data_IF_398899249632
#
_entry.id   IF_398899249632
#
_cell.length_a   1.000
_cell.length_b   1.000
_cell.length_c   1.000
_cell.angle_alpha   90.00
_cell.angle_beta   90.00
_cell.angle_gamma   90.00
#
_symmetry.space_group_name_H-M   'P 1'
#
loop_
_entity.id
_entity.type
_entity.pdbx_description
1 polymer ?
#
# COMPACT_ATOMS: atom_id res chain seq x y z
N UNK A 1 7.71 21.81 -87.62
CA UNK A 1 8.37 21.99 -86.18
C UNK A 1 6.90 22.02 -85.11
N UNK A 2 5.70 22.00 -85.60
CA UNK A 2 4.91 22.54 -84.73
C UNK A 2 3.95 20.85 -83.81
N UNK A 3 4.47 20.03 -84.65
CA UNK A 3 4.28 18.31 -84.14
C UNK A 3 4.64 17.79 -82.67
N UNK A 4 5.88 18.71 -83.07
CA UNK A 4 7.17 17.74 -81.98
C UNK A 4 6.72 18.37 -80.40
N UNK A 5 6.70 19.82 -80.53
CA UNK A 5 5.67 20.40 -79.25
C UNK A 5 4.63 20.17 -78.78
N UNK A 6 3.62 19.34 -79.45
CA UNK A 6 2.66 18.91 -79.23
C UNK A 6 2.43 18.04 -78.22
N UNK A 7 3.39 16.84 -78.93
CA UNK A 7 3.68 15.68 -77.94
C UNK A 7 4.29 15.77 -76.77
N UNK A 8 5.30 16.43 -76.60
CA UNK A 8 5.84 16.93 -74.96
C UNK A 8 5.02 17.04 -74.31
N UNK A 9 4.03 17.92 -74.39
CA UNK A 9 2.88 18.46 -73.64
C UNK A 9 2.40 17.86 -73.14
N UNK A 10 1.95 16.82 -73.99
CA UNK A 10 0.72 16.02 -73.46
C UNK A 10 1.47 14.80 -72.62
N UNK A 11 2.41 14.51 -72.61
CA UNK A 11 3.42 13.68 -71.68
C UNK A 11 3.45 13.89 -70.66
N UNK A 12 4.24 15.17 -70.44
CA UNK A 12 4.15 16.08 -69.23
C UNK A 12 2.48 16.21 -68.62
N UNK A 13 1.70 16.18 -69.15
CA UNK A 13 0.39 16.34 -68.54
C UNK A 13 -0.82 14.85 -67.68
N UNK A 14 -0.10 14.06 -68.78
CA UNK A 14 0.05 12.57 -68.57
C UNK A 14 0.77 12.29 -67.06
N UNK A 15 2.36 12.58 -66.58
CA UNK A 15 2.52 12.02 -66.14
C UNK A 15 2.22 12.85 -65.05
N UNK A 16 1.98 13.77 -64.67
CA UNK A 16 1.43 15.12 -63.55
C UNK A 16 -0.06 14.25 -63.29
N UNK A 17 -1.06 13.66 -63.72
CA UNK A 17 -2.06 13.66 -63.26
C UNK A 17 -1.92 11.76 -62.67
N UNK A 18 -0.88 11.01 -63.52
CA UNK A 18 -0.76 9.82 -62.79
C UNK A 18 0.53 10.00 -61.42
N UNK A 19 0.97 10.88 -61.56
CA UNK A 19 1.64 11.46 -59.83
C UNK A 19 0.41 11.75 -58.75
N UNK A 20 -0.07 12.40 -59.19
CA UNK A 20 -1.45 12.80 -58.79
C UNK A 20 -2.31 11.93 -58.15
N UNK A 21 -2.71 11.04 -58.75
CA UNK A 21 -3.40 10.14 -58.28
C UNK A 21 -3.08 8.93 -57.67
N UNK A 22 -1.52 9.04 -58.11
CA UNK A 22 -0.63 7.87 -56.81
C UNK A 22 -0.81 8.31 -55.17
N UNK A 23 -0.65 9.72 -55.72
CA UNK A 23 -0.25 10.38 -54.48
C UNK A 23 -1.81 10.35 -53.73
N UNK A 24 -2.52 10.69 -54.26
CA UNK A 24 -4.15 10.67 -53.91
C UNK A 24 -4.53 9.14 -53.09
N UNK A 25 -4.33 7.79 -54.01
CA UNK A 25 -4.56 6.78 -52.98
C UNK A 25 -3.56 6.63 -51.93
N UNK A 26 -2.44 7.03 -51.98
CA UNK A 26 -1.37 6.95 -51.00
C UNK A 26 -2.35 7.04 -49.47
N UNK A 27 -3.29 8.51 -49.86
CA UNK A 27 -3.73 9.59 -48.38
C UNK A 27 -4.85 8.79 -48.01
N UNK A 28 -5.74 8.41 -49.21
CA UNK A 28 -6.66 7.30 -49.35
C UNK A 28 -6.11 6.11 -48.09
N UNK A 29 -5.42 5.51 -48.32
CA UNK A 29 -5.24 4.58 -47.70
C UNK A 29 -4.23 4.43 -46.34
N UNK A 30 -3.56 5.70 -45.86
CA UNK A 30 -3.03 5.80 -44.54
C UNK A 30 -4.40 6.37 -43.81
N UNK A 31 -5.33 7.44 -44.51
CA UNK A 31 -6.63 7.43 -43.83
C UNK A 31 -7.45 6.30 -43.28
N UNK A 32 -7.71 5.44 -43.96
CA UNK A 32 -8.22 4.19 -43.80
C UNK A 32 -7.47 3.75 -42.64
N UNK A 33 -6.26 3.29 -43.06
CA UNK A 33 -5.19 2.65 -41.85
C UNK A 33 -5.65 3.48 -40.58
N UNK A 34 -5.53 5.03 -39.80
CA UNK A 34 -5.60 6.02 -38.88
C UNK A 34 -7.35 5.75 -38.83
N UNK A 35 -8.40 5.66 -39.36
CA UNK A 35 -9.92 5.52 -39.20
C UNK A 35 -9.61 4.00 -38.33
N UNK A 36 -9.10 2.56 -39.03
CA UNK A 36 -9.22 1.52 -38.36
C UNK A 36 -8.26 1.46 -36.61
N UNK A 37 -7.20 2.16 -36.49
CA UNK A 37 -6.85 2.51 -35.07
C UNK A 37 -7.58 3.35 -34.46
N UNK A 38 -8.21 4.21 -34.60
CA UNK A 38 -9.25 5.48 -33.90
C UNK A 38 -10.21 3.91 -32.91
N UNK A 39 -10.95 3.31 -34.77
CA UNK A 39 -11.60 2.18 -34.16
C UNK A 39 -11.46 1.30 -33.19
N UNK A 40 -10.30 0.79 -33.46
CA UNK A 40 -9.65 -0.22 -32.27
C UNK A 40 -9.54 0.55 -30.86
N UNK A 41 -9.15 1.63 -30.65
CA UNK A 41 -8.70 2.45 -29.53
C UNK A 41 -10.10 2.39 -28.82
N UNK A 42 -11.62 3.00 -29.67
CA UNK A 42 -12.43 3.35 -29.50
C UNK A 42 -13.34 1.72 -28.46
N UNK A 43 -13.22 0.89 -29.69
CA UNK A 43 -13.37 -0.74 -29.16
C UNK A 43 -12.83 -1.03 -27.96
N UNK A 44 -11.72 -0.77 -27.46
CA UNK A 44 -11.10 -1.02 -25.95
C UNK A 44 -11.42 -0.46 -24.88
N UNK A 45 -11.15 1.94 -25.46
CA UNK A 45 -12.15 2.40 -24.51
C UNK A 45 -13.86 1.73 -23.94
N UNK A 46 -14.58 1.02 -24.83
CA UNK A 46 -15.69 1.16 -24.56
C UNK A 46 -16.26 -0.18 -23.84
N UNK A 47 -15.15 -1.22 -24.12
CA UNK A 47 -14.72 -2.61 -23.35
C UNK A 47 -14.43 -2.51 -21.68
N UNK A 48 -13.65 -1.20 -21.41
CA UNK A 48 -13.08 -0.68 -20.07
C UNK A 48 -14.40 -0.14 -19.67
N UNK A 49 -15.60 0.44 -20.57
CA UNK A 49 -16.34 1.00 -19.36
C UNK A 49 -17.82 0.15 -18.80
N UNK A 50 -17.58 -1.45 -19.73
CA UNK A 50 -19.32 -2.36 -19.25
C UNK A 50 -18.61 -2.81 -17.77
N UNK A 51 -17.26 -3.21 -17.91
CA UNK A 51 -17.26 -4.07 -16.31
C UNK A 51 -17.76 -3.49 -15.31
N UNK A 52 -18.21 -2.15 -15.13
CA UNK A 52 -18.20 -1.59 -13.70
C UNK A 52 -19.54 -1.88 -13.23
N UNK A 53 -20.55 -3.18 -13.86
CA UNK A 53 -21.90 -3.21 -13.61
C UNK A 53 -22.38 -4.02 -12.42
N UNK A 54 -21.60 -5.37 -12.55
CA UNK A 54 -21.18 -6.87 -12.02
C UNK A 54 -20.77 -7.16 -10.90
N UNK A 55 -19.89 -6.11 -10.18
CA UNK A 55 -19.04 -6.60 -8.88
C UNK A 55 -19.70 -5.98 -7.68
N UNK A 56 -20.23 -7.18 -6.81
CA UNK A 56 -20.57 -6.72 -5.51
C UNK A 56 -19.07 -6.05 -5.94
N UNK A 57 -19.02 -4.84 -4.73
CA UNK A 57 -17.76 -3.68 -4.70
C UNK A 57 -16.55 -4.41 -4.09
N UNK A 58 -15.77 -4.70 -5.18
CA UNK A 58 -14.23 -5.95 -4.35
C UNK A 58 -13.88 -5.14 -3.39
N UNK A 59 -13.31 -5.99 -2.45
CA UNK A 59 -13.03 -5.07 -0.94
C UNK A 59 -11.48 -3.94 -1.39
N UNK A 60 -11.48 -2.59 -1.48
CA UNK A 60 -10.84 -1.42 -2.24
C UNK A 60 -9.43 -2.24 -1.69
N UNK A 61 -8.67 -2.96 -3.14
CA UNK A 61 -6.88 -3.45 -2.21
C UNK A 61 -6.68 -2.23 -3.10
N UNK A 62 -5.89 -1.84 -2.23
CA UNK A 62 -4.49 -0.62 -2.31
C UNK A 62 -3.26 -1.24 -2.99
N UNK A 63 -2.38 -0.92 -4.02
CA UNK A 63 -1.44 -1.53 -5.15
C UNK A 63 -0.26 -0.98 -4.34
N UNK A 64 0.77 -1.73 -3.75
CA UNK A 64 2.53 -1.12 -3.63
C UNK A 64 3.29 -1.78 -4.53
N UNK A 65 3.74 -1.00 -5.32
CA UNK A 65 4.99 -1.45 -6.08
C UNK A 65 6.01 -1.17 -5.51
N UNK A 66 7.07 -2.36 -5.65
CA UNK A 66 7.81 -2.24 -4.63
C UNK A 66 9.47 -1.45 -5.93
N UNK A 67 9.29 -1.15 -6.77
CA UNK A 67 10.55 -0.96 -8.06
C UNK A 67 9.71 0.22 -8.21
N UNK A 68 8.97 0.94 -7.54
CA UNK A 68 8.38 2.36 -7.81
C UNK A 68 8.87 3.38 -6.49
N UNK A 69 10.18 3.28 -5.67
CA UNK A 69 10.18 3.91 -4.77
C UNK A 69 9.37 4.87 -4.27
N UNK A 70 9.51 5.96 -5.44
CA UNK A 70 8.98 7.51 -5.39
C UNK A 70 7.55 7.39 -5.14
N UNK A 71 6.86 6.44 -5.35
CA UNK A 71 4.96 6.36 -4.58
C UNK A 71 4.96 5.93 -3.24
N UNK A 72 6.03 5.59 -2.64
CA UNK A 72 5.79 5.08 -1.47
C UNK A 72 4.96 6.21 -0.69
N UNK A 73 5.42 7.71 -0.84
CA UNK A 73 4.49 8.81 0.27
C UNK A 73 3.15 8.50 -0.10
N UNK A 74 2.63 8.01 -1.68
CA UNK A 74 1.24 8.41 -1.70
C UNK A 74 0.68 6.94 -1.60
N UNK A 75 1.26 5.52 -1.50
CA UNK A 75 1.22 4.46 -0.88
C UNK A 75 0.23 4.42 0.49
N UNK A 76 1.22 5.14 1.35
CA UNK A 76 1.30 5.63 3.08
C UNK A 76 -0.09 6.07 2.89
N UNK A 77 -0.04 7.25 2.29
CA UNK A 77 -0.99 8.09 2.12
C UNK A 77 -2.78 7.79 1.90
N UNK A 78 -2.76 7.03 1.05
CA UNK A 78 -3.88 6.33 0.48
C UNK A 78 -4.51 5.14 1.89
N UNK A 79 -3.01 4.06 2.18
CA UNK A 79 -3.44 3.54 3.63
C UNK A 79 -3.93 4.46 4.45
N UNK A 80 -3.38 5.57 5.13
CA UNK A 80 -4.12 6.58 5.96
C UNK A 80 -5.35 6.90 5.72
N UNK A 81 -6.04 7.51 4.33
CA UNK A 81 -7.08 8.32 3.82
C UNK A 81 -8.15 6.79 3.67
N UNK A 82 -7.92 5.38 3.31
CA UNK A 82 -8.72 4.71 3.49
C UNK A 82 -9.60 3.98 4.23
N UNK A 83 -8.71 4.26 5.85
CA UNK A 83 -9.02 4.30 7.40
C UNK A 83 -9.74 5.36 7.78
N UNK A 84 -9.65 6.61 7.35
CA UNK A 84 -9.74 7.95 8.20
C UNK A 84 -11.07 8.14 8.17
N UNK A 85 -11.21 8.06 9.70
CA UNK A 85 -12.93 9.36 10.02
C UNK A 85 -12.66 10.72 8.85
N UNK A 86 -13.37 10.61 7.67
CA UNK A 86 -12.83 11.75 7.05
C UNK A 86 -14.11 13.33 8.00
N UNK A 87 -14.72 12.59 8.81
CA UNK A 87 -15.56 13.81 9.60
C UNK A 87 -15.09 14.43 10.91
N UNK A 88 -13.77 13.45 10.98
CA UNK A 88 -13.09 13.44 12.59
C UNK A 88 -11.48 14.08 12.40
N UNK A 89 -11.16 14.68 13.15
CA UNK A 89 -9.97 15.22 12.87
C UNK A 89 -9.10 16.22 14.19
N UNK A 90 -8.10 15.56 14.81
CA UNK A 90 -7.83 16.48 16.36
C UNK A 90 -6.41 16.70 16.04
N UNK A 91 -6.57 18.52 15.64
CA UNK A 91 -5.02 19.23 15.31
C UNK A 91 -4.90 19.01 14.42
N UNK A 92 -5.57 18.45 13.36
CA UNK A 92 -5.32 18.62 12.01
C UNK A 92 -4.62 17.44 11.64
N UNK A 93 -4.68 16.44 13.00
CA UNK A 93 -4.11 14.84 12.47
C UNK A 93 -5.60 13.88 12.47
N UNK A 94 -5.72 13.15 11.39
CA UNK A 94 -6.43 12.44 11.10
C UNK A 94 -6.59 11.23 11.74
N UNK A 95 -7.93 10.46 12.40
CA UNK A 95 -8.10 9.24 13.24
C UNK A 95 -8.93 8.80 12.78
N UNK A 96 -8.52 7.47 12.96
CA UNK A 96 -8.84 5.97 12.56
C UNK A 96 -10.18 5.83 12.79
N UNK A 97 -11.32 5.75 11.61
CA UNK A 97 -12.80 5.54 11.68
C UNK A 97 -13.40 4.35 13.07
N UNK A 98 -14.52 4.55 13.57
CA UNK A 98 -14.80 3.68 14.44
C UNK A 98 -14.98 2.13 14.07
N UNK A 99 -15.02 1.23 14.52
CA UNK A 99 -14.43 -0.56 14.20
C UNK A 99 -16.00 -0.59 13.30
N UNK A 100 -15.94 -0.87 12.12
CA UNK A 100 -17.21 -1.46 11.14
C UNK A 100 -17.17 -2.51 11.12
N UNK A 101 -18.75 -3.62 11.87
CA UNK A 101 -19.06 -4.63 11.45
C UNK A 101 -18.92 -5.31 9.93
N UNK A 102 -18.81 -4.32 9.04
CA UNK A 102 -18.94 -4.61 7.51
C UNK A 102 -17.70 -4.49 6.58
N UNK A 103 -16.75 -3.21 7.07
CA UNK A 103 -15.54 -2.97 6.04
C UNK A 103 -14.04 -3.30 7.51
N UNK A 104 -14.09 -4.46 7.66
CA UNK A 104 -13.25 -4.97 9.09
C UNK A 104 -11.86 -4.83 8.49
N UNK A 105 -11.98 -4.57 7.11
CA UNK A 105 -10.38 -5.50 6.75
C UNK A 105 -9.83 -4.36 5.71
N UNK A 106 -8.80 -4.11 5.31
CA UNK A 106 -8.26 -3.28 4.64
C UNK A 106 -7.10 -4.22 3.85
N UNK A 107 -7.04 -4.21 2.09
CA UNK A 107 -6.14 -5.14 1.46
C UNK A 107 -5.08 -4.46 0.93
N UNK A 108 -3.84 -4.76 0.80
CA UNK A 108 -3.16 -4.03 0.20
C UNK A 108 -2.12 -5.07 -0.70
N UNK A 109 -2.24 -5.00 -2.10
CA UNK A 109 -1.39 -6.01 -3.19
C UNK A 109 0.09 -5.63 -2.69
N UNK A 110 1.11 -6.08 -2.57
CA UNK A 110 2.53 -5.64 -2.41
C UNK A 110 2.74 -6.67 -3.97
N UNK A 111 3.67 -5.57 -4.71
CA UNK A 111 4.50 -6.35 -5.56
C UNK A 111 6.18 -6.34 -5.93
N UNK A 112 6.55 -7.05 -6.47
CA UNK A 112 8.14 -7.33 -7.06
C UNK A 112 8.11 -6.90 -8.32
N UNK A 113 8.56 -6.43 -9.25
CA UNK A 113 8.58 -7.02 -10.62
C UNK A 113 10.03 -7.87 -11.04
N UNK A 114 10.28 -8.43 -11.96
CA UNK A 114 10.73 -9.45 -12.36
C UNK A 114 12.45 -8.88 -12.45
N UNK A 115 13.32 -9.40 -12.09
CA UNK A 115 15.23 -9.22 -11.65
C UNK A 115 15.79 -9.95 -12.36
N UNK A 116 16.45 -10.15 -13.03
CA UNK A 116 17.41 -10.89 -13.91
C UNK A 116 16.73 -12.07 -13.71
N UNK A 117 17.47 -13.39 -12.98
CA UNK A 117 16.26 -14.64 -13.41
C UNK A 117 15.35 -14.92 -11.89
N UNK A 118 15.00 -13.98 -11.59
CA UNK A 118 13.86 -13.71 -10.10
C UNK A 118 12.25 -13.09 -10.84
N UNK A 119 11.67 -13.90 -10.53
CA UNK A 119 10.54 -13.85 -11.55
C UNK A 119 9.44 -12.46 -10.49
N UNK A 120 8.68 -11.82 -11.75
CA UNK A 120 7.62 -11.00 -11.06
C UNK A 120 6.79 -11.71 -9.77
N UNK A 121 6.77 -11.40 -8.35
CA UNK A 121 5.64 -11.84 -7.55
C UNK A 121 4.64 -10.73 -6.45
N UNK A 122 3.68 -10.85 -6.02
CA UNK A 122 2.83 -10.55 -5.39
C UNK A 122 1.98 -11.14 -4.35
N UNK A 123 2.67 -10.39 -3.37
CA UNK A 123 1.82 -10.88 -1.69
C UNK A 123 0.30 -9.74 -1.71
N UNK A 124 -0.91 -10.58 -0.88
CA UNK A 124 -1.50 -9.29 -0.39
C UNK A 124 -1.50 -9.55 1.30
N UNK A 125 -1.49 -8.94 1.94
CA UNK A 125 -1.30 -8.22 3.23
C UNK A 125 -3.26 -7.62 3.61
N UNK A 126 -3.48 -7.96 4.85
CA UNK A 126 -4.95 -7.91 5.25
C UNK A 126 -4.53 -7.42 6.81
N UNK A 127 -5.40 -5.86 6.72
CA UNK A 127 -4.93 -5.46 7.27
C UNK A 127 -6.40 -5.36 8.43
N UNK A 128 -6.01 -5.12 9.64
CA UNK A 128 -7.70 -4.50 10.95
C UNK A 128 -7.83 -3.06 10.51
N UNK A 129 -8.81 -2.48 10.07
CA UNK A 129 -9.14 -1.45 9.76
C UNK A 129 -9.29 -0.74 10.98
N UNK A 130 -9.43 -1.36 12.24
CA UNK A 130 -9.50 -0.20 13.73
C UNK A 130 -8.63 0.07 13.96
N UNK A 131 -6.95 -0.09 13.39
CA UNK A 131 -6.02 0.01 14.28
C UNK A 131 -4.86 -0.42 13.45
N UNK A 132 -4.89 -0.77 11.79
CA UNK A 132 -4.23 -0.67 10.91
C UNK A 132 -3.04 -2.46 11.01
N UNK A 133 -3.67 -3.26 11.89
CA UNK A 133 -2.27 -4.22 12.00
C UNK A 133 -2.71 -5.25 10.70
N UNK A 134 -1.44 -5.66 10.49
CA UNK A 134 -1.41 -6.82 9.76
C UNK A 134 -2.06 -8.00 10.53
N UNK A 135 -2.81 -8.85 10.31
CA UNK A 135 -3.69 -9.60 10.69
C UNK A 135 -3.17 -11.23 9.77
N UNK A 136 -3.05 -11.11 8.41
CA UNK A 136 -2.92 -12.03 7.27
C UNK A 136 -2.23 -11.58 6.25
N UNK A 137 -1.82 -12.63 5.74
CA UNK A 137 -0.91 -12.27 4.32
C UNK A 137 -1.55 -13.40 3.13
N UNK A 138 -1.29 -13.36 2.23
CA UNK A 138 -1.65 -14.77 1.00
C UNK A 138 -0.26 -14.37 -0.10
N UNK A 139 -0.42 -15.42 -0.71
CA UNK A 139 0.75 -15.36 -1.51
C UNK A 139 0.72 -16.71 -2.42
N UNK A 140 1.13 -17.38 -3.32
CA UNK A 140 0.94 -18.71 -3.99
C UNK A 140 2.31 -19.65 -3.54
N UNK A 141 1.81 -20.94 -3.88
CA UNK A 141 2.86 -21.91 -3.38
C UNK A 141 3.74 -22.08 -4.76
N UNK A 142 4.55 -23.17 -4.24
CA UNK A 142 5.68 -23.21 -5.46
C UNK A 142 4.93 -23.85 -6.75
N UNK A 143 3.90 -24.29 -6.86
CA UNK A 143 2.77 -24.75 -7.84
C UNK A 143 1.87 -23.68 -8.12
N UNK A 144 1.89 -22.60 -7.68
CA UNK A 144 1.26 -21.69 -8.27
C UNK A 144 -0.14 -21.72 -7.75
N UNK A 145 -0.75 -22.56 -6.73
CA UNK A 145 -2.06 -22.35 -5.97
C UNK A 145 -1.86 -21.52 -4.96
N UNK A 146 -2.92 -20.94 -4.28
CA UNK A 146 -2.96 -19.20 -3.45
C UNK A 146 -3.23 -20.12 -2.15
N UNK A 147 -2.12 -19.47 -1.22
CA UNK A 147 -2.53 -19.75 0.27
C UNK A 147 -2.09 -18.81 1.50
N UNK A 148 -2.70 -18.97 1.94
CA UNK A 148 -2.64 -17.68 2.97
C UNK A 148 -2.32 -17.82 4.46
N UNK A 149 -1.82 -17.11 5.34
CA UNK A 149 -1.03 -17.46 6.88
C UNK A 149 -1.19 -15.88 7.51
N UNK A 150 -2.00 -16.70 8.87
CA UNK A 150 -2.59 -16.04 9.96
C UNK A 150 -2.30 -16.19 11.19
N UNK A 151 -2.48 -14.66 11.91
CA UNK A 151 -2.10 -14.47 13.38
C UNK A 151 -3.18 -15.24 13.69
N UNK A 152 -3.49 -16.44 14.63
CA UNK A 152 -4.40 -17.12 14.75
C UNK A 152 -5.70 -16.65 16.16
N UNK A 153 -4.22 -15.45 16.77
CA UNK A 153 -4.96 -14.72 18.21
C UNK A 153 -5.24 -13.01 17.33
N UNK A 154 -5.49 -13.23 16.67
CA UNK A 154 -5.68 -11.88 15.72
C UNK A 154 -7.45 -11.84 14.81
N UNK A 155 -7.06 -12.71 14.27
CA UNK A 155 -8.59 -13.74 13.28
C UNK A 155 -8.68 -14.53 13.07
N UNK A 156 -9.90 -14.98 13.15
CA UNK A 156 -10.34 -16.10 12.73
C UNK A 156 -10.21 -16.89 11.27
N UNK A 157 -10.26 -18.03 11.19
CA UNK A 157 -9.48 -18.56 9.82
C UNK A 157 -10.41 -18.63 9.08
N UNK A 158 -11.95 -18.54 9.10
CA UNK A 158 -12.68 -18.14 8.63
C UNK A 158 -13.17 -16.80 7.52
N UNK A 159 -12.59 -15.72 8.17
CA UNK A 159 -12.51 -14.52 8.35
C UNK A 159 -11.01 -13.99 7.45
N UNK A 160 -10.23 -14.84 7.46
CA UNK A 160 -8.41 -14.48 6.87
C UNK A 160 -9.17 -14.77 5.08
N UNK A 161 -9.02 -13.69 4.57
CA UNK A 161 -9.32 -13.66 2.72
C UNK A 161 -11.02 -14.72 2.35
N UNK A 162 -11.95 -14.31 2.94
CA UNK A 162 -12.56 -15.34 2.65
C UNK A 162 -13.54 -15.38 1.00
N UNK A 163 -12.82 -14.94 0.28
CA UNK A 163 -12.88 -15.40 -1.25
C UNK A 163 -11.67 -16.87 -1.48
N UNK A 164 -11.12 -17.12 -0.61
CA UNK A 164 -10.25 -18.58 -0.03
C UNK A 164 -10.76 -19.53 0.30
N UNK A 165 -10.87 -20.92 -0.36
CA UNK A 165 -11.64 -22.00 -0.11
C UNK A 165 -10.55 -22.93 0.94
N UNK A 166 -9.86 -22.78 1.85
CA UNK A 166 -9.33 -23.54 2.48
C UNK A 166 -7.61 -23.81 2.26
N UNK A 167 -6.68 -23.13 2.00
CA UNK A 167 -6.01 -23.10 2.15
C UNK A 167 -4.90 -21.79 3.31
N UNK A 168 -5.31 -22.00 4.47
CA UNK A 168 -4.92 -21.21 5.55
C UNK A 168 -4.21 -22.19 6.31
N UNK A 169 -3.02 -21.34 6.82
CA UNK A 169 -1.97 -22.13 7.70
C UNK A 169 -1.72 -20.74 8.81
N UNK A 170 -1.66 -21.10 9.99
CA UNK A 170 -1.41 -20.68 11.26
C UNK A 170 -0.31 -20.42 11.51
N UNK A 171 0.40 -18.81 11.64
CA UNK A 171 1.83 -18.78 11.67
C UNK A 171 1.50 -19.03 13.32
N UNK A 172 2.15 -19.94 13.49
CA UNK A 172 1.95 -20.77 15.17
C UNK A 172 3.50 -20.25 15.87
N UNK A 173 4.26 -20.09 14.88
CA UNK A 173 5.65 -19.50 15.80
C UNK A 173 5.79 -17.72 16.19
N UNK A 174 4.95 -17.41 15.53
CA UNK A 174 4.83 -15.55 14.99
C UNK A 174 3.46 -15.59 15.74
N UNK A 175 3.27 -15.32 17.05
CA UNK A 175 2.22 -14.30 17.63
C UNK A 175 2.69 -12.90 17.40
N UNK A 176 1.35 -12.01 16.72
CA UNK A 176 1.78 -10.87 16.50
C UNK A 176 2.38 -10.03 17.60
N UNK A 177 2.30 -10.08 18.79
CA UNK A 177 3.64 -9.31 19.39
C UNK A 177 4.93 -9.13 18.92
N UNK A 178 5.27 -8.20 18.49
CA UNK A 178 6.66 -7.91 18.02
C UNK A 178 7.81 -8.87 19.02
N UNK A 179 7.79 -8.83 20.18
CA UNK A 179 8.70 -9.83 20.74
C UNK A 179 8.70 -11.10 19.86
N UNK A 180 7.88 -11.72 20.38
CA UNK A 180 7.40 -13.03 19.36
C UNK A 180 8.23 -12.63 17.83
N UNK A 181 7.93 -12.21 17.08
CA UNK A 181 8.38 -11.85 15.89
C UNK A 181 9.86 -11.51 15.59
N UNK A 182 10.32 -10.27 16.64
CA UNK A 182 11.45 -10.23 16.41
C UNK A 182 12.48 -11.45 16.97
N UNK A 183 11.98 -12.14 18.03
CA UNK A 183 13.07 -13.58 18.41
C UNK A 183 12.59 -14.77 17.06
N UNK A 184 11.58 -15.05 16.25
CA UNK A 184 11.52 -15.86 15.45
C UNK A 184 12.50 -14.93 14.59
N UNK A 185 12.28 -13.88 13.93
CA UNK A 185 12.83 -13.27 12.65
C UNK A 185 14.29 -13.25 13.14
N UNK A 186 14.91 -13.40 14.05
CA UNK A 186 15.85 -13.27 14.63
C UNK A 186 16.70 -12.51 14.52
N UNK A 187 16.05 -10.71 14.48
CA UNK A 187 16.43 -9.43 14.33
C UNK A 187 15.46 -8.52 15.19
N UNK A 188 15.92 -7.60 15.92
CA UNK A 188 15.12 -6.72 16.56
C UNK A 188 14.79 -5.68 15.69
N UNK A 189 13.63 -4.53 16.02
CA UNK A 189 12.87 -3.12 15.37
C UNK A 189 14.38 -2.23 15.19
N UNK A 190 14.86 -1.93 16.31
CA UNK A 190 15.97 -1.12 16.35
C UNK A 190 17.37 -1.38 15.16
N UNK A 191 17.23 -2.57 15.08
CA UNK A 191 18.77 -2.60 14.02
C UNK A 191 17.94 -3.18 12.83
N UNK A 192 16.62 -2.90 12.20
CA UNK A 192 16.14 -3.08 10.89
C UNK A 192 16.38 -2.15 10.24
N UNK A 193 16.87 -2.06 8.47
CA UNK A 193 17.48 -1.24 7.94
C UNK A 193 15.97 -0.82 7.13
N UNK A 194 15.21 0.04 7.02
CA UNK A 194 14.12 0.96 6.56
C UNK A 194 14.14 1.04 5.14
N UNK A 195 14.61 0.14 4.10
CA UNK A 195 14.87 -0.19 2.74
C UNK A 195 13.83 -0.89 1.65
N UNK A 196 13.40 -0.28 0.71
CA UNK A 196 12.22 -1.35 0.23
C UNK A 196 12.89 -2.25 -0.37
N UNK A 197 14.42 -2.42 -0.53
CA UNK A 197 14.89 -3.54 -0.85
C UNK A 197 14.70 -4.72 -0.08
N UNK A 198 15.20 -4.26 1.02
CA UNK A 198 15.43 -5.83 2.33
C UNK A 198 13.64 -6.26 2.09
N UNK A 199 12.66 -5.17 2.17
CA UNK A 199 11.11 -5.69 2.53
C UNK A 199 11.00 -6.39 0.89
N UNK A 200 11.46 -6.34 -0.74
CA UNK A 200 11.27 -7.15 -1.23
C UNK A 200 12.22 -8.22 -1.42
N UNK A 201 13.54 -8.61 -0.54
CA UNK A 201 14.31 -9.59 -0.28
C UNK A 201 13.44 -10.71 0.48
N UNK A 202 12.84 -10.19 1.80
CA UNK A 202 12.27 -10.76 3.06
C UNK A 202 11.28 -11.30 1.86
N UNK A 203 10.47 -10.54 1.23
CA UNK A 203 8.73 -10.95 0.68
C UNK A 203 9.58 -11.80 -0.47
N UNK A 204 10.35 -11.64 -1.19
CA UNK A 204 11.03 -13.32 -2.10
C UNK A 204 10.99 -14.63 -1.49
N UNK A 205 11.71 -14.62 0.08
CA UNK A 205 12.20 -15.29 1.16
C UNK A 205 11.17 -16.07 1.20
N UNK A 206 10.10 -15.73 1.68
CA UNK A 206 8.90 -15.83 2.64
C UNK A 206 7.37 -16.74 1.00
N UNK A 207 7.95 -15.90 0.24
CA UNK A 207 6.95 -16.16 -1.24
C UNK A 207 7.39 -17.89 -1.78
N UNK A 208 6.24 -18.24 -1.95
CA UNK A 208 6.23 -19.71 -2.22
C UNK A 208 7.26 -20.78 -1.61
N UNK A 209 7.60 -20.37 -0.34
CA UNK A 209 8.51 -21.21 0.62
C UNK A 209 7.40 -22.40 1.03
N UNK A 210 8.34 -24.02 1.24
CA UNK A 210 7.46 -25.13 1.48
C UNK A 210 7.37 -24.88 3.24
N UNK A 211 6.28 -25.05 3.76
CA UNK A 211 6.18 -25.42 5.57
C UNK A 211 7.36 -26.25 6.05
N UNK A 212 7.71 -26.96 5.12
CA UNK A 212 8.75 -28.06 6.10
C UNK A 212 10.34 -27.51 5.84
N UNK A 213 10.54 -26.49 4.81
CA UNK A 213 11.79 -25.55 4.97
C UNK A 213 12.37 -25.44 6.57
N UNK A 214 13.84 -25.55 7.14
CA UNK A 214 13.77 -25.03 8.11
C UNK A 214 14.02 -23.82 8.81
N UNK A 215 13.71 -22.99 7.74
CA UNK A 215 13.88 -21.26 7.80
C UNK A 215 12.37 -21.19 7.82
N UNK A 216 11.46 -21.57 7.42
CA UNK A 216 10.39 -21.65 7.11
C UNK A 216 9.61 -19.84 7.72
N UNK A 217 9.42 -20.46 9.36
CA UNK A 217 9.22 -19.86 10.54
C UNK A 217 10.13 -18.41 10.59
N UNK A 218 10.98 -18.50 10.23
CA UNK A 218 12.08 -17.20 10.51
C UNK A 218 11.85 -16.11 9.29
N UNK A 219 11.68 -17.02 8.15
CA UNK A 219 11.64 -15.83 6.75
C UNK A 219 10.24 -15.44 6.67
N UNK A 220 8.79 -16.27 7.14
CA UNK A 220 7.81 -15.69 6.80
C UNK A 220 7.78 -14.36 8.52
N UNK A 221 8.56 -14.52 9.80
CA UNK A 221 8.61 -13.64 10.82
C UNK A 221 9.28 -12.54 10.05
N UNK A 222 10.12 -12.61 9.25
CA UNK A 222 11.07 -11.34 8.50
C UNK A 222 10.47 -10.21 7.75
N UNK A 223 9.25 -11.16 6.93
CA UNK A 223 8.90 -10.53 5.80
C UNK A 223 7.81 -9.59 6.19
N UNK A 224 6.92 -10.35 7.49
CA UNK A 224 6.05 -9.60 8.69
C UNK A 224 6.62 -8.51 9.38
N UNK A 225 7.81 -8.79 9.52
CA UNK A 225 8.35 -7.60 10.37
C UNK A 225 8.69 -6.76 9.88
N UNK A 226 9.28 -6.73 8.36
CA UNK A 226 9.14 -5.54 7.53
C UNK A 226 7.72 -4.97 7.15
N UNK A 227 7.39 -5.80 6.58
CA UNK A 227 5.71 -5.34 6.00
C UNK A 227 4.80 -4.29 7.18
N UNK A 228 4.93 -4.97 8.38
CA UNK A 228 4.36 -4.51 9.48
C UNK A 228 4.99 -3.23 9.41
N UNK A 229 6.42 -3.24 9.57
CA UNK A 229 6.87 -1.62 9.80
C UNK A 229 6.56 -0.64 9.03
N UNK A 230 6.83 -0.93 7.40
CA UNK A 230 6.67 -0.40 6.49
C UNK A 230 5.80 -0.30 5.42
N UNK A 231 4.49 -0.48 6.09
CA UNK A 231 3.35 -0.54 5.99
C UNK A 231 2.06 0.31 7.04
N UNK A 232 2.18 -0.27 8.71
CA UNK A 232 1.24 -0.60 9.04
C UNK A 232 1.81 0.80 9.88
N UNK A 233 3.34 0.51 10.58
CA UNK A 233 3.76 1.77 11.16
C UNK A 233 4.01 2.73 10.79
N UNK A 234 4.46 2.66 9.38
CA UNK A 234 4.62 4.38 8.35
C UNK A 234 3.30 4.77 8.23
N UNK A 235 2.03 3.88 8.01
CA UNK A 235 0.90 4.67 7.91
C UNK A 235 0.48 5.39 9.41
N UNK A 236 0.99 4.79 10.58
CA UNK A 236 0.87 5.42 11.52
C UNK A 236 1.56 6.72 12.77
N UNK A 237 2.92 6.45 12.54
CA UNK A 237 3.64 7.62 12.00
C UNK A 237 4.54 8.06 10.50
N UNK A 238 4.60 9.65 10.58
CA UNK A 238 5.21 9.93 9.50
C UNK A 238 6.48 9.85 10.05
N UNK A 239 7.33 9.72 10.98
CA UNK A 239 8.41 9.21 11.30
C UNK A 239 9.29 8.26 11.12
N UNK A 240 8.32 6.97 10.81
CA UNK A 240 8.77 5.85 10.30
C UNK A 240 8.21 5.49 9.04
N UNK A 241 7.87 6.40 8.01
CA UNK A 241 7.53 6.63 6.83
C UNK A 241 8.80 7.17 5.99
N UNK A 242 9.26 8.72 7.34
CA UNK A 242 10.32 9.17 6.36
C UNK A 242 11.20 8.44 6.55
N UNK A 243 11.42 7.39 7.57
CA UNK A 243 13.16 6.79 7.64
C UNK A 243 13.02 5.67 6.43
N UNK A 244 11.90 5.23 5.82
CA UNK A 244 11.59 4.34 4.68
C UNK A 244 12.24 5.03 3.39
N UNK A 245 11.44 6.52 3.36
CA UNK A 245 11.77 7.41 2.40
C UNK A 245 13.19 7.64 2.04
N UNK A 246 13.54 8.11 3.23
CA UNK A 246 15.49 7.85 3.03
C UNK A 246 16.21 7.14 3.38
N UNK A 247 15.30 5.23 3.14
CA UNK A 247 16.40 4.21 3.13
C UNK A 247 17.03 4.42 4.94
N UNK A 248 16.93 5.10 5.58
CA UNK A 248 17.68 5.24 7.15
C UNK A 248 17.10 4.03 7.88
N UNK A 249 18.23 3.33 8.91
CA UNK A 249 18.22 2.39 10.11
C UNK A 249 16.89 3.12 10.84
N UNK A 250 16.35 2.06 11.36
CA UNK A 250 15.46 1.89 12.11
C UNK A 250 16.88 2.13 13.37
N UNK A 251 15.95 2.73 15.14
CA UNK A 251 16.28 3.31 16.35
C UNK A 251 15.57 2.89 17.66
N UNK A 252 15.93 3.03 18.32
CA UNK A 252 15.35 3.37 19.49
C UNK A 252 13.90 3.62 20.10
N UNK A 253 14.00 5.15 19.30
CA UNK A 253 12.62 6.26 18.84
C UNK A 253 11.71 5.47 17.89
N UNK A 254 12.07 4.80 16.95
CA UNK A 254 11.16 3.75 16.35
C UNK A 254 10.06 3.46 17.68
N UNK A 255 10.94 2.16 18.19
CA UNK A 255 10.74 1.08 18.80
C UNK A 255 9.50 1.77 20.08
N UNK A 256 10.02 3.07 20.19
CA UNK A 256 9.34 3.63 21.25
C UNK A 256 8.29 4.28 21.29
N UNK A 257 8.13 5.00 19.50
CA UNK A 257 6.77 5.51 18.73
C UNK A 257 5.57 4.30 18.97
N UNK A 258 6.32 3.27 18.21
CA UNK A 258 5.32 2.19 17.77
C UNK A 258 4.71 1.66 19.19
N UNK A 259 5.26 1.75 20.23
CA UNK A 259 4.72 1.16 21.86
C UNK A 259 4.09 1.91 22.13
N UNK A 260 3.78 3.40 22.25
CA UNK A 260 3.27 4.38 22.46
C UNK A 260 2.06 4.77 21.99
N UNK A 261 2.03 4.49 20.21
CA UNK A 261 0.73 5.21 19.48
C UNK A 261 -0.57 5.35 20.05
N UNK A 262 -0.90 4.39 20.40
CA UNK A 262 -2.20 4.01 21.29
C UNK A 262 -2.31 5.06 22.33
N UNK A 263 -1.93 5.17 23.37
CA UNK A 263 -1.24 6.16 24.39
C UNK A 263 -1.03 7.60 24.26
N UNK A 264 -0.65 7.65 23.20
CA UNK A 264 -0.34 9.20 22.02
C UNK A 264 -1.81 9.82 21.94
N UNK A 265 -2.59 8.84 20.87
CA UNK A 265 -3.67 8.79 20.56
C UNK A 265 -4.72 9.08 21.88
N UNK A 266 -4.67 8.30 22.89
CA UNK A 266 -5.79 8.79 23.74
C UNK A 266 -5.06 10.30 24.86
N UNK A 267 -3.89 10.52 24.57
CA UNK A 267 -3.62 12.09 25.28
C UNK A 267 -4.03 13.45 24.26
N UNK A 268 -3.70 12.85 22.69
CA UNK A 268 -3.76 14.05 21.99
C UNK A 268 -5.28 14.08 21.76
N UNK A 269 -6.68 13.33 21.49
CA UNK A 269 -7.67 13.51 21.39
C UNK A 269 -8.64 14.01 22.57
N UNK A 270 -8.69 13.83 23.48
CA UNK A 270 -9.29 14.76 25.00
C UNK A 270 -8.27 15.37 24.88
N UNK A 271 -7.44 16.29 24.75
CA UNK A 271 -6.66 17.37 25.46
C UNK A 271 -7.09 18.64 25.16
N UNK A 272 -7.54 19.12 25.75
CA UNK A 272 -7.69 20.81 25.46
C UNK A 272 -6.49 21.91 25.47
N UNK A 273 -6.48 22.62 24.63
CA UNK A 273 -5.34 23.43 23.61
C UNK A 273 -3.93 22.99 23.77
N UNK A 274 -4.24 21.29 23.40
CA UNK A 274 -3.10 21.01 22.86
C UNK A 274 -2.17 20.40 23.88
N UNK A 275 -2.51 20.60 25.47
CA UNK A 275 -1.79 19.74 26.76
C UNK A 275 -2.15 18.26 26.84
N UNK A 276 -1.47 17.50 26.95
CA UNK A 276 -1.52 16.02 27.52
C UNK A 276 -1.71 16.09 29.24
N UNK A 277 -2.74 15.55 29.62
CA UNK A 277 -2.98 15.46 30.92
C UNK A 277 -2.09 14.30 31.52
N UNK A 278 -1.50 13.52 30.80
CA UNK A 278 -0.43 12.62 31.45
C UNK A 278 0.54 12.53 30.23
N UNK A 279 2.13 12.71 30.88
CA UNK A 279 2.87 13.18 29.61
C UNK A 279 3.50 11.62 29.38
N UNK A 280 3.98 11.65 27.90
CA UNK A 280 4.29 10.16 27.33
C UNK A 280 5.73 10.46 27.67
N UNK A 281 6.57 9.57 27.69
CA UNK A 281 7.97 9.09 27.59
C UNK A 281 8.44 8.51 26.51
N UNK A 282 9.11 9.18 25.22
CA UNK A 282 10.02 8.81 24.43
C UNK A 282 11.16 8.59 24.30
N UNK A 283 11.89 7.31 24.05
CA UNK A 283 13.68 7.08 23.61
C UNK A 283 13.65 7.92 22.92
N UNK A 284 15.32 8.53 23.15
CA UNK A 284 15.69 9.46 21.70
C UNK A 284 16.81 9.04 20.99
N UNK A 285 16.19 8.78 19.44
CA UNK A 285 17.23 8.12 18.94
C UNK A 285 18.88 8.07 19.20
N UNK A 286 18.94 9.82 18.76
CA UNK A 286 20.42 10.30 19.43
C UNK A 286 21.18 9.64 20.63
N UNK A 287 20.54 9.12 21.91
CA UNK A 287 20.81 8.61 22.55
C UNK A 287 19.63 7.62 23.79
N UNK A 288 19.60 6.34 23.53
CA UNK A 288 19.01 5.82 24.24
C UNK A 288 18.82 5.80 25.65
N UNK A 289 19.46 6.41 26.62
CA UNK A 289 19.61 6.65 27.77
C UNK A 289 18.79 8.39 28.00
N UNK A 290 18.10 9.01 26.72
CA UNK A 290 17.74 10.08 26.95
C UNK A 290 16.27 9.83 26.79
N UNK A 291 15.70 10.51 27.89
CA UNK A 291 14.04 10.81 27.39
C UNK A 291 13.61 11.67 27.30
N UNK A 292 12.58 11.73 25.39
CA UNK A 292 11.84 13.04 25.69
C UNK A 292 10.64 12.53 26.48
N UNK A 293 10.29 13.49 27.02
CA UNK A 293 8.85 13.24 27.66
C UNK A 293 8.28 14.61 27.12
N UNK A 294 6.59 13.57 26.31
CA UNK A 294 5.83 14.69 25.24
C UNK A 294 4.95 15.18 26.27
N UNK A 295 4.31 16.34 26.14
CA UNK A 295 3.57 16.74 27.04
C UNK A 295 2.77 17.80 26.08
N UNK A 296 2.95 18.02 24.99
CA UNK A 296 1.74 18.47 24.05
C UNK A 296 1.60 17.89 22.98
N UNK A 297 0.42 18.14 22.06
CA UNK A 297 0.09 18.03 20.59
C UNK A 297 1.17 18.44 19.65
N UNK A 298 1.95 19.25 19.67
CA UNK A 298 3.02 20.04 19.07
C UNK A 298 3.87 19.53 18.73
N UNK A 299 4.28 18.69 20.06
CA UNK A 299 5.60 18.40 20.33
C UNK A 299 5.50 17.27 19.17
N UNK A 300 4.89 16.44 19.09
CA UNK A 300 4.59 14.87 18.90
C UNK A 300 3.96 14.97 17.03
N UNK A 301 2.84 15.80 17.30
CA UNK A 301 2.34 16.24 15.66
C UNK A 301 2.98 15.96 14.49
N UNK A 302 4.46 16.47 14.67
CA UNK A 302 5.52 15.94 12.88
C UNK A 302 5.56 14.54 12.66
N UNK A 303 5.44 13.68 13.89
CA UNK A 303 5.69 12.47 13.88
C UNK A 303 4.56 11.65 13.52
N UNK A 304 3.08 11.91 13.91
CA UNK A 304 1.95 11.16 14.22
C UNK A 304 1.43 11.35 12.12
N UNK A 305 0.97 10.21 11.75
CA UNK A 305 0.71 9.92 11.03
C UNK A 305 -0.70 9.87 10.64
N UNK A 306 -1.66 8.56 11.44
CA UNK A 306 -2.70 8.80 12.02
C UNK A 306 -2.67 8.66 13.37
N UNK A 307 -3.98 8.95 13.97
CA UNK A 307 -4.39 8.94 15.72
C UNK A 307 -4.87 7.15 15.47
N UNK A 308 -4.99 6.99 16.66
CA UNK A 308 -5.71 5.64 16.67
C UNK A 308 -7.56 5.79 17.01
N UNK A 309 -8.36 5.22 17.20
CA UNK A 309 -9.45 5.23 17.30
C UNK A 309 -9.87 5.41 18.78
N UNK A 310 -10.15 6.18 19.67
CA UNK A 310 -10.27 7.02 21.04
C UNK A 310 -12.21 6.80 21.10
N UNK A 311 -13.04 6.01 21.74
CA UNK A 311 -14.01 5.94 21.47
C UNK A 311 -14.25 7.46 22.58
N UNK A 312 -15.28 8.25 21.97
CA UNK A 312 -15.61 9.63 22.98
C UNK A 312 -16.16 9.34 24.29
N UNK A 313 -15.58 10.16 24.91
CA UNK A 313 -15.91 9.91 26.54
C UNK A 313 -17.74 10.49 26.19
N UNK A 314 -18.42 10.19 27.15
CA UNK A 314 -20.05 10.52 26.65
C UNK A 314 -20.15 12.22 27.00
N UNK A 315 -19.28 12.49 27.77
CA UNK A 315 -19.27 14.15 27.85
C UNK A 315 -18.89 14.86 26.81
N UNK A 316 -18.26 14.08 25.55
CA UNK A 316 -18.47 14.69 24.56
C UNK A 316 -19.41 14.55 23.45
N UNK A 317 -20.31 13.85 23.37
CA UNK A 317 -21.65 13.99 22.73
C UNK A 317 -22.53 15.07 22.54
N UNK A 318 -22.75 15.36 21.35
CA UNK A 318 -23.45 16.66 20.92
C UNK A 318 -24.99 16.87 21.23
N UNK A 319 -24.91 15.63 22.18
CA UNK A 319 -26.71 15.09 22.52
C UNK A 319 -26.88 15.89 24.04
N UNK A 320 -25.71 16.01 24.70
CA UNK A 320 -25.84 16.44 25.77
C UNK A 320 -26.30 17.95 26.27
N UNK A 321 -26.86 18.58 25.01
CA UNK A 321 -27.39 20.10 25.18
C UNK A 321 -29.16 20.49 25.50
N UNK A 322 -29.93 19.00 24.81
CA UNK A 322 -31.06 19.11 25.04
C UNK A 322 -31.68 18.10 25.69
N UNK A 323 -31.76 18.02 27.08
CA UNK A 323 -32.72 18.14 28.02
C UNK A 323 -32.97 18.63 29.32
#
# INVERSE_FOLDING_TARGET
MHFVLMSMTFDITIHQLLKARVLHQKRVIEAKKYKEIIMNLLNVLRLSTIWNIMFAAAPSVITFNLNMPQNYQTFVAQVRDTVADHNRNYYGLPIIKAPDSKNKHLYIQVNAAAQGQKPAISVTLQLRTSDLYIVAYRDKDNLGKDRAFYFKDMIAAKDVFPDMKNIHQELTKCNPDYRRIQSEAKIDIKDLEFRLPNLEDAMRKAYGMISRDKNFEQRQALFMLYSIQMVSEAARFKYIEQKTVKQLPSDVEVASLVNEWLKLSEQIVPSKDGRFKTPIDIRVAENPTKIWTVRTVAEIKPDIGILGYVRPTMRDSPIAEEI
#
